data_IF_693953482766
#
_entry.id   IF_693953482766
#
_cell.length_a   1.000
_cell.length_b   1.000
_cell.length_c   1.000
_cell.angle_alpha   90.00
_cell.angle_beta   90.00
_cell.angle_gamma   90.00
#
_symmetry.space_group_name_H-M   'P 1'
#
loop_
_entity.id
_entity.type
_entity.pdbx_description
1 polymer ?
#
# COMPACT_ATOMS: atom_id res chain seq x y z
N UNK A 1 -0.66 -14.02 1.65
CA UNK A 1 -1.54 -12.97 1.27
C UNK A 1 -1.74 -12.25 2.57
N UNK A 2 -1.44 -11.03 2.71
CA UNK A 2 -1.39 -10.01 3.89
C UNK A 2 -2.56 -8.55 3.87
N UNK A 3 -3.20 -8.46 4.39
CA UNK A 3 -3.61 -7.06 4.35
C UNK A 3 -4.15 -6.32 5.27
N UNK A 4 -3.89 -4.74 5.69
CA UNK A 4 -3.71 -4.34 6.36
C UNK A 4 -5.12 -2.86 5.93
N UNK A 5 -5.44 -2.08 7.06
CA UNK A 5 -6.37 -0.50 7.01
C UNK A 5 -5.39 -0.22 7.74
N UNK A 6 -5.65 1.14 6.93
CA UNK A 6 -4.91 2.29 7.34
C UNK A 6 -5.67 3.07 8.41
N UNK A 7 -4.92 3.07 10.14
CA UNK A 7 -6.40 3.60 10.81
C UNK A 7 -6.56 5.19 10.83
N UNK A 8 -7.13 5.54 10.21
CA UNK A 8 -7.04 7.38 9.80
C UNK A 8 -8.65 7.14 9.41
N UNK A 9 -9.07 9.02 9.74
CA UNK A 9 -10.50 8.84 9.89
C UNK A 9 -10.47 9.70 8.44
N UNK A 10 -9.50 10.13 7.81
CA UNK A 10 -9.25 11.43 6.99
C UNK A 10 -9.13 10.62 5.80
N UNK A 11 -8.66 9.51 5.87
CA UNK A 11 -8.75 8.36 4.11
C UNK A 11 -8.42 7.26 4.54
N UNK A 12 -9.43 6.72 3.65
CA UNK A 12 -9.88 5.32 3.62
C UNK A 12 -9.26 4.32 2.71
N UNK A 13 -7.86 3.80 3.25
CA UNK A 13 -6.91 3.03 2.29
C UNK A 13 -6.94 1.95 3.29
N UNK A 14 -6.28 0.66 2.17
CA UNK A 14 -6.06 -0.44 2.38
C UNK A 14 -4.60 -0.81 1.24
N UNK A 15 -4.24 -1.46 2.70
CA UNK A 15 -2.90 -1.91 1.89
C UNK A 15 -2.99 -3.58 1.79
N UNK A 16 -2.17 -4.16 0.57
CA UNK A 16 -1.97 -5.58 0.67
C UNK A 16 -1.02 -6.24 0.16
N UNK A 17 -0.64 -7.44 0.57
CA UNK A 17 0.90 -7.95 0.12
C UNK A 17 0.18 -9.37 -0.54
N UNK A 18 1.32 -9.23 -1.80
CA UNK A 18 0.72 -11.02 -2.14
C UNK A 18 1.61 -12.06 -2.22
N UNK A 19 2.03 -13.48 -2.73
CA UNK A 19 2.42 -14.15 -2.51
C UNK A 19 4.21 -14.22 -3.96
N UNK A 20 3.28 -13.42 -5.02
CA UNK A 20 4.57 -12.75 -6.38
C UNK A 20 5.63 -12.24 -5.43
N UNK A 21 5.29 -11.12 -4.38
CA UNK A 21 6.48 -9.83 -3.50
C UNK A 21 5.78 -8.62 -4.21
N UNK A 22 4.11 -8.62 -4.56
CA UNK A 22 3.54 -7.16 -4.81
C UNK A 22 2.80 -6.23 -3.74
N UNK A 23 3.10 -5.29 -3.46
CA UNK A 23 2.45 -4.91 -2.71
C UNK A 23 1.25 -3.77 -3.11
N UNK A 24 -0.03 -3.80 -3.35
CA UNK A 24 -1.19 -3.01 -3.43
C UNK A 24 -1.76 -2.26 -2.25
N UNK A 25 -2.11 -0.77 -2.92
CA UNK A 25 -3.17 0.14 -1.87
C UNK A 25 -3.76 0.73 -2.90
N UNK A 26 -5.05 0.29 -2.14
CA UNK A 26 -6.27 0.95 -3.07
C UNK A 26 -6.99 2.32 -1.98
N UNK A 27 -7.05 3.42 -2.67
CA UNK A 27 -7.73 4.67 -2.00
C UNK A 27 -9.02 4.33 -2.14
N UNK A 28 -9.57 4.12 -1.28
CA UNK A 28 -11.33 4.27 -1.52
C UNK A 28 -12.07 5.31 -1.46
N UNK A 29 -11.18 6.55 -1.04
CA UNK A 29 -11.86 8.21 -1.31
C UNK A 29 -11.54 8.45 -3.00
N UNK A 30 -11.11 7.87 -3.49
CA UNK A 30 -10.57 8.09 -5.08
C UNK A 30 -11.59 8.33 -6.01
N UNK A 31 -13.01 7.26 -5.67
CA UNK A 31 -13.97 6.58 -6.56
C UNK A 31 -14.99 8.16 -5.90
N UNK A 32 -15.16 9.09 -5.10
CA UNK A 32 -16.05 10.01 -5.40
C UNK A 32 -15.70 11.46 -5.67
N UNK A 33 -14.72 11.39 -6.37
CA UNK A 33 -14.47 12.98 -7.23
C UNK A 33 -14.99 12.20 -8.56
N UNK A 34 -16.25 13.42 -9.00
CA UNK A 34 -16.50 13.44 -10.43
C UNK A 34 -15.99 14.19 -11.56
N UNK A 35 -14.91 14.48 -10.72
CA UNK A 35 -13.74 15.30 -11.95
C UNK A 35 -12.64 14.36 -12.51
N UNK A 36 -12.35 13.48 -11.84
CA UNK A 36 -11.36 12.12 -12.17
C UNK A 36 -11.52 11.34 -13.28
N UNK A 37 -10.52 11.16 -13.84
CA UNK A 37 -10.79 10.62 -15.26
C UNK A 37 -11.07 9.22 -15.06
N UNK A 38 -11.84 8.84 -15.32
CA UNK A 38 -13.11 7.05 -14.96
C UNK A 38 -12.25 5.96 -15.51
N UNK A 39 -11.03 5.89 -15.62
CA UNK A 39 -9.59 4.98 -16.26
C UNK A 39 -8.96 4.84 -14.70
N UNK A 40 -8.95 5.77 -13.50
CA UNK A 40 -8.33 5.68 -12.24
C UNK A 40 -8.57 5.29 -11.39
N UNK A 41 -8.50 3.91 -11.17
CA UNK A 41 -9.44 3.30 -10.11
C UNK A 41 -9.13 3.11 -8.93
N UNK A 42 -7.29 4.32 -8.40
CA UNK A 42 -7.22 4.53 -6.99
C UNK A 42 -6.51 3.51 -6.49
N UNK A 43 -5.85 2.71 -7.42
CA UNK A 43 -5.19 1.08 -7.28
C UNK A 43 -3.83 2.02 -7.44
N UNK A 44 -2.88 1.41 -6.64
CA UNK A 44 -1.60 1.60 -6.92
C UNK A 44 -0.63 0.56 -6.65
N UNK A 45 0.25 0.16 -7.83
CA UNK A 45 0.75 -1.39 -7.37
C UNK A 45 2.04 -1.38 -7.35
N UNK A 46 2.53 -2.14 -6.74
CA UNK A 46 4.30 -1.98 -6.68
C UNK A 46 4.87 -3.48 -6.60
N UNK A 47 6.34 -3.77 -6.52
CA UNK A 47 6.53 -5.33 -6.78
C UNK A 47 7.94 -5.03 -5.82
N UNK A 48 8.00 -4.57 -4.77
CA UNK A 48 9.15 -4.01 -3.58
C UNK A 48 9.78 -5.73 -3.36
N UNK A 49 9.09 -6.95 -3.34
CA UNK A 49 9.64 -7.96 -3.00
C UNK A 49 10.00 -8.96 -4.36
N UNK A 50 10.68 -9.80 -4.44
CA UNK A 50 10.80 -11.30 -5.23
C UNK A 50 10.09 -12.42 -4.40
N UNK A 51 9.68 -12.40 -3.42
CA UNK A 51 8.83 -13.53 -2.45
C UNK A 51 8.10 -13.15 -1.91
N UNK A 52 7.20 -14.03 -1.71
CA UNK A 52 5.64 -13.68 -0.49
C UNK A 52 5.77 -12.58 0.43
N UNK A 53 4.96 -12.08 0.25
CA UNK A 53 4.77 -10.89 1.49
C UNK A 53 4.28 -11.20 2.89
N UNK A 54 4.93 -11.37 3.87
CA UNK A 54 4.86 -11.60 4.90
C UNK A 54 4.12 -10.72 6.00
N UNK A 55 4.68 -9.24 6.09
CA UNK A 55 3.58 -8.51 7.12
C UNK A 55 3.89 -7.25 6.13
N UNK A 56 2.90 -5.93 6.02
CA UNK A 56 2.61 -4.77 6.10
C UNK A 56 2.30 -3.84 7.48
N UNK A 57 2.75 -2.92 7.78
CA UNK A 57 2.80 -2.10 9.06
C UNK A 57 2.72 -0.33 8.64
N UNK A 58 1.04 -0.13 8.71
CA UNK A 58 1.50 1.47 8.76
C UNK A 58 2.13 2.22 10.35
N UNK A 59 2.96 3.09 9.65
CA UNK A 59 3.88 3.58 10.58
C UNK A 59 2.98 4.70 12.23
N UNK A 60 2.67 4.72 13.04
CA UNK A 60 2.00 5.39 13.46
C UNK A 60 1.52 7.06 13.20
N UNK A 61 3.29 7.12 13.71
CA UNK A 61 3.28 8.87 13.86
C UNK A 61 3.40 9.40 12.45
N UNK A 62 3.47 8.53 11.51
CA UNK A 62 3.60 9.05 9.83
C UNK A 62 2.99 7.84 9.12
N UNK A 63 1.71 8.56 8.41
CA UNK A 63 0.65 7.84 7.52
C UNK A 63 1.53 7.83 6.43
N UNK A 64 2.74 8.40 6.25
CA UNK A 64 3.13 8.59 4.23
C UNK A 64 3.86 7.53 4.72
N UNK A 65 4.49 6.05 5.29
CA UNK A 65 5.32 5.13 5.68
C UNK A 65 4.72 4.40 6.27
N UNK A 66 5.26 2.97 5.14
CA UNK A 66 4.76 1.81 5.02
C UNK A 66 5.75 0.62 5.33
N UNK A 67 6.08 -0.21 6.51
CA UNK A 67 6.75 -1.24 6.08
C UNK A 67 6.34 -2.95 5.84
N UNK A 68 6.85 -3.17 4.88
CA UNK A 68 6.82 -4.59 4.45
C UNK A 68 7.94 -5.23 4.41
N UNK A 69 7.42 -6.37 4.99
CA UNK A 69 8.96 -7.81 4.81
C UNK A 69 8.10 -8.78 3.94
N UNK A 70 9.16 -9.77 3.55
CA UNK A 70 9.20 -10.74 2.76
C UNK A 70 10.11 -11.99 2.93
N UNK A 71 9.67 -12.84 2.45
CA UNK A 71 10.07 -14.40 3.07
C UNK A 71 11.49 -14.14 1.64
N UNK A 72 12.25 -12.92 1.01
CA UNK A 72 13.23 -12.68 0.28
C UNK A 72 14.18 -12.22 1.28
N UNK A 73 13.52 -12.11 2.57
CA UNK A 73 14.67 -11.71 3.50
C UNK A 73 14.86 -10.09 4.15
N UNK A 74 13.87 -10.08 3.08
CA UNK A 74 14.38 -8.05 3.35
C UNK A 74 13.12 -7.74 3.78
N UNK A 75 13.39 -5.95 4.46
CA UNK A 75 12.07 -5.34 4.85
C UNK A 75 12.20 -4.05 3.85
N UNK A 76 11.33 -3.12 3.47
CA UNK A 76 11.09 -2.53 2.89
C UNK A 76 10.33 -1.09 3.20
N UNK A 77 10.92 0.06 3.23
CA UNK A 77 9.84 1.17 3.63
C UNK A 77 9.36 1.82 2.57
N UNK A 78 8.23 2.11 2.49
CA UNK A 78 7.10 2.83 1.21
C UNK A 78 7.37 4.00 1.84
N UNK A 79 7.88 5.35 0.91
CA UNK A 79 7.49 6.30 0.67
C UNK A 79 6.29 6.82 0.18
N UNK A 80 5.15 7.04 0.50
CA UNK A 80 3.72 7.04 0.23
C UNK A 80 4.03 9.00 -0.69
N UNK A 81 4.46 9.47 -0.08
CA UNK A 81 4.61 11.01 -0.85
C UNK A 81 5.37 10.83 -2.23
N UNK A 82 6.40 9.79 -2.29
CA UNK A 82 7.39 9.73 -3.76
C UNK A 82 6.84 8.54 -4.54
N UNK A 83 5.93 7.68 -3.84
CA UNK A 83 5.49 6.83 -4.52
C UNK A 83 6.83 5.70 -4.72
N UNK A 84 7.51 5.17 -3.77
CA UNK A 84 8.80 4.53 -4.07
C UNK A 84 9.09 3.78 -2.72
N UNK A 85 9.54 2.50 -3.15
CA UNK A 85 10.06 1.31 -1.89
C UNK A 85 11.72 1.30 -1.92
#
# INVERSE_FOLDING_TARGET
LVVKFLPCEDVKMVAAGDKLGNVGFWNLDHCKDEDKDENENGIYLFQPHTAPVSSLVFQQNSISKVFSSSYDGLIRLMDVEKSVF
#
